data_IF_179205596341
#
_entry.id   IF_179205596341
#
_cell.length_a   1.000
_cell.length_b   1.000
_cell.length_c   1.000
_cell.angle_alpha   90.00
_cell.angle_beta   90.00
_cell.angle_gamma   90.00
#
_symmetry.space_group_name_H-M   'P 1'
#
loop_
_entity.id
_entity.type
_entity.pdbx_description
1 polymer ?
#
# COMPACT_ATOMS: atom_id res chain seq x y z
N UNK A 1 -66.65 -48.16 10.05
CA UNK A 1 -67.22 -46.78 10.22
C UNK A 1 -65.88 -46.74 9.79
N UNK A 2 -65.79 -45.74 8.54
CA UNK A 2 -64.63 -45.23 7.77
C UNK A 2 -64.31 -43.59 8.66
N UNK A 3 -63.29 -43.28 9.37
CA UNK A 3 -62.60 -42.04 9.18
C UNK A 3 -61.28 -41.57 8.66
N UNK A 4 -60.69 -41.23 7.75
CA UNK A 4 -59.54 -41.01 7.26
C UNK A 4 -59.05 -39.58 8.08
N UNK A 5 -57.65 -39.31 8.56
CA UNK A 5 -57.95 -37.72 8.65
C UNK A 5 -56.23 -37.81 8.18
N UNK A 6 -55.97 -36.99 6.99
CA UNK A 6 -55.84 -36.09 6.54
C UNK A 6 -53.84 -35.47 6.54
N UNK A 7 -53.26 -35.68 5.51
CA UNK A 7 -52.05 -35.65 5.67
C UNK A 7 -51.90 -33.97 5.72
N UNK A 8 -51.14 -33.37 7.05
CA UNK A 8 -50.83 -31.98 6.25
C UNK A 8 -49.89 -31.61 5.53
N UNK A 9 -49.34 -31.52 4.55
CA UNK A 9 -48.99 -30.77 3.54
C UNK A 9 -48.12 -29.28 4.21
N UNK A 10 -47.34 -29.28 4.56
CA UNK A 10 -46.98 -27.87 5.13
C UNK A 10 -46.18 -27.56 3.68
N UNK A 11 -47.37 -26.49 2.97
CA UNK A 11 -46.35 -25.62 2.16
C UNK A 11 -45.92 -24.52 3.01
N UNK A 12 -44.32 -24.89 2.86
CA UNK A 12 -43.57 -23.89 3.23
C UNK A 12 -43.41 -22.90 1.59
N UNK A 13 -44.01 -21.67 2.05
CA UNK A 13 -44.06 -20.75 1.56
C UNK A 13 -42.25 -20.10 1.15
N UNK A 14 -41.66 -20.22 0.02
CA UNK A 14 -40.57 -19.51 -0.39
C UNK A 14 -41.11 -18.35 0.08
N UNK A 15 -40.26 -17.88 0.80
CA UNK A 15 -40.36 -15.96 1.48
C UNK A 15 -38.90 -16.04 1.09
N UNK A 16 -38.86 -14.86 -0.65
CA UNK A 16 -37.64 -14.99 -1.13
C UNK A 16 -36.60 -14.33 0.20
N UNK A 17 -35.68 -15.09 0.23
CA UNK A 17 -34.27 -14.62 0.87
C UNK A 17 -34.04 -13.67 0.08
N UNK A 18 -34.14 -12.02 0.57
CA UNK A 18 -33.08 -10.98 0.01
C UNK A 18 -31.65 -11.82 0.70
N UNK A 19 -31.00 -12.08 -0.29
CA UNK A 19 -29.36 -12.81 -0.21
C UNK A 19 -29.01 -11.76 1.12
N UNK A 20 -28.97 -12.53 2.05
CA UNK A 20 -28.21 -12.34 3.03
C UNK A 20 -26.97 -11.48 2.91
N UNK A 21 -26.77 -9.78 2.38
CA UNK A 21 -25.56 -9.68 2.35
C UNK A 21 -24.43 -9.65 3.24
N UNK A 22 -23.69 -10.54 2.86
CA UNK A 22 -22.56 -11.09 3.79
C UNK A 22 -21.67 -9.77 4.31
N UNK A 23 -21.38 -10.09 5.78
CA UNK A 23 -20.50 -8.89 6.15
C UNK A 23 -19.40 -8.56 5.34
N UNK A 24 -19.01 -7.19 5.17
CA UNK A 24 -17.98 -6.74 4.80
C UNK A 24 -16.74 -7.61 5.27
N UNK A 25 -15.76 -7.42 3.61
CA UNK A 25 -14.22 -8.24 4.10
C UNK A 25 -13.77 -8.34 5.64
N UNK A 26 -13.47 -9.86 5.76
CA UNK A 26 -13.26 -10.32 6.77
C UNK A 26 -11.52 -10.30 6.56
N UNK A 27 -10.79 -10.07 7.97
CA UNK A 27 -9.94 -10.08 8.02
C UNK A 27 -9.04 -11.03 8.23
N UNK A 28 -8.27 -12.20 7.47
CA UNK A 28 -7.77 -12.99 8.13
C UNK A 28 -6.13 -12.64 8.43
N UNK A 29 -6.01 -13.30 10.03
CA UNK A 29 -4.83 -13.25 10.42
C UNK A 29 -3.84 -14.51 10.00
N UNK A 30 -3.39 -14.27 8.73
CA UNK A 30 -2.17 -14.96 8.21
C UNK A 30 -1.06 -14.40 8.55
N UNK A 31 -0.30 -15.89 7.90
CA UNK A 31 1.53 -15.42 8.05
C UNK A 31 2.04 -15.02 6.88
N UNK A 32 2.99 -14.24 6.66
CA UNK A 32 3.60 -13.64 5.91
C UNK A 32 3.89 -15.19 4.52
N UNK A 33 4.38 -16.24 5.17
CA UNK A 33 4.69 -17.68 4.49
C UNK A 33 2.77 -18.14 3.63
N UNK A 34 1.67 -17.90 4.35
CA UNK A 34 0.67 -17.85 4.37
C UNK A 34 0.19 -17.22 3.07
N UNK A 35 0.39 -16.14 3.24
CA UNK A 35 0.35 -15.09 1.77
C UNK A 35 0.54 -15.28 0.91
N UNK A 36 1.83 -15.40 0.88
CA UNK A 36 2.77 -15.92 0.07
C UNK A 36 2.64 -16.94 -0.86
N UNK A 37 1.87 -18.44 -0.13
CA UNK A 37 1.12 -19.51 -0.55
C UNK A 37 -0.10 -19.14 -1.46
N UNK A 38 -0.77 -18.01 -1.49
CA UNK A 38 -1.44 -17.55 -2.63
C UNK A 38 -1.17 -16.91 -3.40
N UNK A 39 -0.07 -16.26 -3.91
CA UNK A 39 0.52 -15.55 -4.83
C UNK A 39 1.02 -16.43 -5.86
N UNK A 40 0.65 -16.13 -7.33
CA UNK A 40 0.59 -16.12 -8.30
C UNK A 40 2.17 -15.50 -9.08
N UNK A 41 2.52 -14.42 -9.44
CA UNK A 41 3.17 -13.93 -9.95
C UNK A 41 2.64 -12.20 -9.87
N UNK A 42 3.03 -11.42 -10.13
CA UNK A 42 3.39 -10.10 -9.86
C UNK A 42 3.31 -9.13 -10.59
N UNK A 43 2.61 -7.45 -10.98
CA UNK A 43 3.40 -6.51 -11.51
C UNK A 43 3.81 -5.21 -10.86
N UNK A 44 4.56 -4.30 -10.96
CA UNK A 44 4.60 -2.96 -10.74
C UNK A 44 3.76 -2.25 -11.66
N UNK A 45 3.47 -1.21 -11.30
CA UNK A 45 2.46 -0.05 -12.16
C UNK A 45 3.87 0.93 -11.96
N UNK A 46 4.82 0.67 -12.60
CA UNK A 46 6.27 1.56 -12.79
C UNK A 46 5.92 2.92 -13.41
N UNK A 47 6.78 3.34 -13.56
CA UNK A 47 7.20 4.91 -13.83
C UNK A 47 5.79 5.92 -13.83
N UNK A 48 4.98 5.33 -12.94
CA UNK A 48 3.61 5.94 -12.97
C UNK A 48 3.00 6.89 -11.25
N UNK A 49 2.90 6.51 -10.30
CA UNK A 49 2.58 7.25 -9.08
C UNK A 49 3.98 7.39 -8.08
N UNK A 50 4.96 6.57 -8.86
CA UNK A 50 6.08 7.19 -8.22
C UNK A 50 7.29 7.72 -9.35
N UNK A 51 6.54 8.74 -10.44
CA UNK A 51 7.12 9.67 -11.24
C UNK A 51 7.28 10.88 -10.30
N UNK A 52 8.48 11.09 -10.64
CA UNK A 52 8.91 12.43 -9.71
C UNK A 52 9.34 13.93 -10.66
N UNK A 53 9.16 15.16 -10.29
CA UNK A 53 10.05 15.81 -10.79
C UNK A 53 10.08 17.18 -9.85
N UNK A 54 11.28 17.08 -9.56
CA UNK A 54 11.11 18.10 -8.32
C UNK A 54 12.00 19.46 -8.73
N UNK A 55 11.74 20.20 -10.39
CA UNK A 55 11.13 21.43 -10.18
C UNK A 55 9.74 21.66 -9.92
N UNK A 56 9.25 21.18 -9.97
CA UNK A 56 7.21 20.82 -10.22
C UNK A 56 6.56 21.09 -8.66
N UNK A 57 7.50 20.98 -7.48
CA UNK A 57 7.05 20.32 -6.30
C UNK A 57 6.40 21.31 -5.73
N UNK A 58 6.49 22.82 -5.81
CA UNK A 58 5.68 23.77 -5.57
C UNK A 58 4.71 24.49 -6.78
N UNK A 59 4.46 23.57 -7.30
CA UNK A 59 3.10 23.62 -8.78
C UNK A 59 1.58 23.32 -8.15
N UNK A 60 0.48 24.21 -7.97
CA UNK A 60 -0.62 23.53 -7.21
C UNK A 60 -0.83 22.53 -8.29
N UNK A 61 -0.70 22.36 -9.58
CA UNK A 61 -0.78 20.75 -10.28
C UNK A 61 -0.08 19.84 -10.25
N UNK A 62 0.80 19.50 -9.26
CA UNK A 62 1.90 18.64 -9.34
C UNK A 62 1.36 17.37 -8.62
N UNK A 63 0.08 17.26 -7.61
CA UNK A 63 -0.43 16.00 -7.61
C UNK A 63 -1.85 15.47 -8.96
N UNK A 64 -1.86 16.30 -9.67
CA UNK A 64 -2.69 15.84 -10.34
C UNK A 64 -1.70 15.52 -11.59
N UNK A 65 -0.54 15.95 -12.19
CA UNK A 65 -0.03 15.51 -13.13
C UNK A 65 1.11 14.85 -13.04
N UNK A 66 1.78 14.55 -11.59
CA UNK A 66 2.86 13.58 -11.02
C UNK A 66 2.63 11.94 -11.83
N UNK A 67 1.44 11.75 -11.97
CA UNK A 67 0.93 10.49 -12.28
C UNK A 67 1.27 10.32 -13.61
N UNK A 68 1.24 11.13 -14.69
CA UNK A 68 1.67 11.03 -16.13
C UNK A 68 3.02 11.57 -16.48
N UNK A 69 3.79 12.05 -15.36
CA UNK A 69 4.80 13.25 -15.67
C UNK A 69 6.07 12.43 -16.50
N UNK A 70 6.26 10.88 -16.12
CA UNK A 70 7.01 9.96 -16.73
C UNK A 70 6.28 9.41 -18.04
N UNK A 71 5.66 10.08 -18.99
CA UNK A 71 4.93 9.42 -20.15
C UNK A 71 3.90 8.46 -20.09
N UNK A 72 3.56 7.71 -18.69
CA UNK A 72 2.51 6.89 -18.93
C UNK A 72 1.07 7.70 -18.71
N UNK A 73 0.08 6.83 -19.30
CA UNK A 73 -0.97 7.26 -19.41
C UNK A 73 -1.74 7.17 -18.27
N UNK A 74 -2.93 8.22 -17.71
CA UNK A 74 -3.85 8.35 -16.01
C UNK A 74 -4.42 6.39 -16.25
N UNK A 75 -3.77 5.96 -14.97
CA UNK A 75 -3.93 4.66 -14.30
C UNK A 75 -6.10 4.92 -14.67
N UNK A 76 -6.77 3.59 -14.79
CA UNK A 76 -7.38 2.98 -15.06
C UNK A 76 -7.49 1.78 -14.48
N UNK A 77 -9.05 1.58 -14.00
CA UNK A 77 -9.26 0.02 -13.82
C UNK A 77 -8.98 -1.12 -14.52
N UNK A 78 -9.04 -0.93 -15.65
CA UNK A 78 -8.92 -1.92 -16.75
C UNK A 78 -8.00 -2.44 -16.75
N UNK A 79 -6.58 -1.60 -16.92
CA UNK A 79 -5.25 -2.41 -16.41
C UNK A 79 -4.99 -3.70 -15.53
N UNK A 80 -5.71 -3.25 -14.57
CA UNK A 80 -5.26 -3.79 -13.65
C UNK A 80 -6.57 -5.82 -13.86
N UNK A 81 -7.34 -5.19 -13.74
CA UNK A 81 -8.41 -6.54 -14.22
C UNK A 81 -8.11 -7.80 -15.48
N UNK A 82 -7.68 -6.72 -16.56
CA UNK A 82 -7.07 -7.67 -18.00
C UNK A 82 -5.79 -8.30 -17.25
N UNK A 83 -5.12 -7.47 -16.22
CA UNK A 83 -3.68 -8.55 -15.89
C UNK A 83 -4.47 -9.81 -14.98
N UNK A 84 -5.50 -9.56 -14.03
CA UNK A 84 -6.49 -10.64 -13.01
C UNK A 84 -6.42 -11.68 -14.11
N UNK A 85 -6.99 -11.35 -15.02
CA UNK A 85 -8.19 -12.08 -16.25
C UNK A 85 -6.32 -12.76 -16.47
N UNK A 86 -5.67 -12.45 -16.85
CA UNK A 86 -3.97 -12.91 -17.18
C UNK A 86 -3.29 -13.57 -16.05
N UNK A 87 -4.18 -14.24 -14.92
CA UNK A 87 -3.75 -14.41 -13.65
C UNK A 87 -2.78 -13.89 -12.85
N UNK A 88 -2.32 -12.69 -12.75
CA UNK A 88 -1.53 -11.76 -12.02
C UNK A 88 -2.96 -11.61 -11.23
N UNK A 89 -2.18 -11.88 -9.33
CA UNK A 89 -3.07 -11.34 -8.30
C UNK A 89 -2.46 -10.67 -7.19
N UNK A 90 -0.88 -10.13 -7.76
CA UNK A 90 -0.27 -9.54 -6.40
C UNK A 90 0.03 -8.24 -7.47
N UNK A 91 -0.26 -6.65 -7.21
CA UNK A 91 0.60 -5.94 -7.42
C UNK A 91 1.11 -4.82 -6.85
N UNK A 92 2.13 -4.44 -7.23
CA UNK A 92 3.05 -3.04 -6.80
C UNK A 92 2.94 -1.99 -7.11
N UNK A 93 2.20 -1.00 -6.08
CA UNK A 93 1.75 0.76 -6.46
C UNK A 93 2.87 1.05 -5.76
N UNK A 94 4.11 1.29 -6.84
CA UNK A 94 5.33 2.07 -6.35
C UNK A 94 4.81 3.67 -6.20
N UNK A 95 4.85 4.25 -4.78
CA UNK A 95 4.51 5.85 -4.63
C UNK A 95 5.88 6.53 -4.59
N UNK A 96 5.43 7.64 -5.06
CA UNK A 96 6.67 8.85 -4.53
C UNK A 96 5.62 9.48 -3.86
N UNK A 97 6.39 10.07 -2.54
CA UNK A 97 5.17 11.06 -1.34
C UNK A 97 5.92 12.29 -1.57
N UNK A 98 7.28 12.55 -1.98
CA UNK A 98 7.90 13.27 -2.04
C UNK A 98 7.45 14.80 -3.21
N UNK A 99 6.76 15.84 -2.35
CA UNK A 99 6.18 17.06 -3.48
C UNK A 99 4.96 16.94 -3.07
N UNK A 100 4.42 16.29 -2.77
CA UNK A 100 2.78 15.58 -1.81
C UNK A 100 2.30 15.71 -0.60
N UNK A 101 3.02 16.62 -0.07
CA UNK A 101 2.94 16.76 1.62
C UNK A 101 3.17 17.94 1.77
N UNK A 102 2.78 18.37 2.57
CA UNK A 102 3.44 20.13 3.28
C UNK A 102 4.66 20.12 4.14
N UNK A 103 5.21 21.27 4.36
CA UNK A 103 6.18 21.17 5.37
C UNK A 103 6.00 20.81 6.68
N UNK A 104 7.25 20.84 7.23
CA UNK A 104 7.14 20.44 8.70
C UNK A 104 6.44 22.27 9.19
N UNK A 105 5.63 21.29 10.62
CA UNK A 105 6.41 19.83 11.50
C UNK A 105 4.91 19.12 11.53
N UNK A 106 3.98 19.07 10.34
CA UNK A 106 2.51 18.23 10.60
C UNK A 106 3.40 17.08 8.82
N UNK A 107 3.65 17.85 8.28
CA UNK A 107 4.25 17.07 6.88
C UNK A 107 2.46 16.23 6.29
N UNK A 108 1.75 16.93 6.39
CA UNK A 108 0.21 17.15 5.40
C UNK A 108 0.38 16.63 4.24
N UNK A 109 0.14 14.90 3.71
CA UNK A 109 -0.01 14.35 2.81
C UNK A 109 -1.51 15.38 1.73
N UNK A 110 -0.85 15.72 0.90
CA UNK A 110 -2.16 16.35 -0.14
C UNK A 110 -3.60 15.74 0.10
N UNK A 111 -4.65 16.06 0.55
CA UNK A 111 -6.00 15.42 0.76
C UNK A 111 -6.00 14.88 -1.22
N UNK A 112 -5.43 15.42 -2.33
CA UNK A 112 -5.63 15.24 -3.96
C UNK A 112 -4.96 14.26 -3.75
N UNK A 113 -3.54 14.20 -3.42
CA UNK A 113 -2.50 12.87 -3.61
C UNK A 113 -3.40 11.88 -2.99
N UNK A 114 -3.23 11.61 -1.52
CA UNK A 114 -3.66 10.63 -0.93
C UNK A 114 -4.95 10.09 -1.65
N UNK A 115 -6.09 10.86 -2.13
CA UNK A 115 -7.42 10.31 -2.65
C UNK A 115 -7.10 9.50 -3.99
N UNK A 116 -6.07 10.29 -4.80
CA UNK A 116 -5.56 9.22 -5.70
C UNK A 116 -4.69 8.07 -5.58
N UNK A 117 -3.63 8.26 -4.65
CA UNK A 117 -3.32 6.84 -4.15
C UNK A 117 -4.53 5.43 -3.98
N UNK A 118 -5.25 6.25 -3.21
CA UNK A 118 -6.50 5.37 -2.72
C UNK A 118 -7.19 4.72 -4.02
N UNK A 119 -7.45 5.56 -4.95
CA UNK A 119 -8.06 5.33 -6.11
C UNK A 119 -7.49 4.18 -6.73
N UNK A 120 -6.22 4.29 -7.16
CA UNK A 120 -5.42 3.40 -8.21
C UNK A 120 -5.00 1.76 -6.88
N UNK A 121 -4.82 2.00 -5.49
CA UNK A 121 -4.90 1.00 -4.79
C UNK A 121 -6.23 0.08 -4.83
N UNK A 122 -7.34 0.91 -4.79
CA UNK A 122 -9.00 0.53 -5.00
C UNK A 122 -9.07 -0.54 -6.17
N UNK A 123 -8.01 -0.28 -7.46
CA UNK A 123 -8.36 -0.87 -8.86
C UNK A 123 -8.22 -2.37 -8.55
N UNK A 124 -6.89 -2.42 -8.28
CA UNK A 124 -6.63 -3.87 -7.83
C UNK A 124 -7.42 -4.59 -6.20
N UNK A 125 -7.60 -3.88 -5.64
CA UNK A 125 -7.36 -4.40 -4.35
C UNK A 125 -9.02 -4.75 -4.38
N UNK A 126 -10.39 -4.12 -4.51
CA UNK A 126 -11.60 -3.90 -5.01
C UNK A 126 -11.96 -5.66 -5.71
N UNK A 127 -10.70 -6.18 -6.84
CA UNK A 127 -10.92 -7.04 -7.77
C UNK A 127 -10.28 -8.49 -7.04
N UNK A 128 -9.92 -8.17 -5.53
CA UNK A 128 -9.34 -9.23 -4.97
C UNK A 128 -8.03 -9.54 -4.88
N UNK A 129 -7.49 -8.55 -5.56
CA UNK A 129 -5.94 -8.93 -5.41
C UNK A 129 -4.78 -8.41 -4.71
N UNK A 130 -4.26 -9.08 -4.34
CA UNK A 130 -2.78 -8.34 -3.28
C UNK A 130 -2.44 -7.10 -3.67
N UNK A 131 -1.99 -6.04 -3.06
CA UNK A 131 -1.48 -4.54 -3.38
C UNK A 131 -0.49 -4.69 -2.44
N UNK A 132 0.82 -4.04 -2.94
CA UNK A 132 1.63 -3.71 -2.08
C UNK A 132 1.81 -1.95 -2.75
N UNK A 133 1.79 -1.44 -0.98
CA UNK A 133 2.25 0.44 -1.48
C UNK A 133 2.93 0.28 -0.53
N UNK A 134 4.25 1.42 -1.12
CA UNK A 134 5.35 1.88 -0.79
C UNK A 134 5.42 3.37 -0.46
N UNK A 135 7.04 3.51 -0.17
CA UNK A 135 7.60 4.90 -0.40
C UNK A 135 8.63 4.90 -1.50
N UNK A 136 8.54 5.39 -2.48
CA UNK A 136 9.81 5.26 -3.68
C UNK A 136 10.71 6.30 -3.81
N UNK A 137 11.00 7.19 -4.72
CA UNK A 137 11.62 7.60 -4.97
C UNK A 137 11.84 8.92 -4.01
N UNK A 138 12.02 8.74 -2.32
CA UNK A 138 11.86 10.20 -1.39
C UNK A 138 12.73 10.75 -1.70
N UNK A 139 12.86 12.06 -1.57
CA UNK A 139 14.00 12.74 -0.79
C UNK A 139 14.61 12.89 0.08
N UNK A 140 13.91 12.39 1.17
CA UNK A 140 13.97 12.65 2.87
C UNK A 140 14.51 11.42 3.54
N UNK A 141 14.97 10.51 2.72
CA UNK A 141 15.40 9.29 3.19
C UNK A 141 16.60 8.73 3.01
N UNK A 142 17.78 9.68 2.72
CA UNK A 142 19.10 9.17 2.07
C UNK A 142 19.89 8.60 3.52
N UNK A 143 20.67 7.36 3.45
CA UNK A 143 20.73 6.60 5.04
C UNK A 143 22.52 6.92 5.71
N UNK A 144 22.61 7.93 5.79
CA UNK A 144 23.34 9.17 6.88
C UNK A 144 23.08 8.90 8.22
N UNK A 145 23.75 9.50 8.99
CA UNK A 145 23.64 9.02 10.57
C UNK A 145 23.47 11.06 10.97
N UNK A 146 23.93 11.79 9.67
CA UNK A 146 23.17 13.10 10.54
C UNK A 146 21.97 13.59 9.34
N UNK A 147 21.65 12.77 8.73
CA UNK A 147 20.28 12.62 7.92
C UNK A 147 18.73 12.07 8.45
N UNK A 148 19.32 10.93 9.64
CA UNK A 148 18.74 10.06 10.18
C UNK A 148 17.54 10.49 11.24
N UNK A 149 17.80 11.77 11.77
CA UNK A 149 16.51 12.59 12.47
C UNK A 149 15.27 12.81 11.70
N UNK A 150 15.91 13.91 10.56
CA UNK A 150 14.74 14.41 9.92
C UNK A 150 14.11 13.06 9.12
N UNK A 151 15.06 12.42 8.79
CA UNK A 151 14.31 10.86 7.88
C UNK A 151 13.60 9.99 8.75
N UNK A 152 13.35 10.11 10.33
CA UNK A 152 12.65 9.34 10.69
C UNK A 152 11.01 10.38 11.25
N UNK A 153 11.61 11.90 11.64
CA UNK A 153 10.49 12.76 11.69
C UNK A 153 9.71 12.21 10.26
N UNK A 154 10.08 12.61 9.24
CA UNK A 154 9.18 12.11 8.49
C UNK A 154 8.52 10.94 7.99
N UNK A 155 9.24 9.77 8.31
CA UNK A 155 9.06 8.47 8.06
C UNK A 155 7.61 8.36 9.30
N UNK A 156 7.77 8.90 10.45
CA UNK A 156 6.30 8.81 11.47
C UNK A 156 5.23 9.25 10.93
N UNK A 157 5.80 10.51 10.75
CA UNK A 157 4.07 11.60 10.07
C UNK A 157 3.79 10.92 8.63
N UNK A 158 4.30 10.71 7.50
CA UNK A 158 3.76 9.98 6.46
C UNK A 158 3.13 8.54 6.88
N UNK A 159 3.95 7.43 7.53
CA UNK A 159 3.16 6.19 8.27
C UNK A 159 2.11 6.32 8.92
N UNK A 160 2.04 7.69 9.41
CA UNK A 160 0.94 7.42 10.59
C UNK A 160 -0.09 7.58 9.98
N UNK A 161 -0.22 8.77 8.64
CA UNK A 161 -1.09 9.62 7.95
C UNK A 161 -1.59 8.22 6.77
N UNK A 162 -0.77 7.39 5.98
CA UNK A 162 -1.25 6.23 5.18
C UNK A 162 -1.65 5.09 5.73
N UNK A 163 -1.15 4.94 7.18
CA UNK A 163 -1.59 3.64 7.96
C UNK A 163 -3.28 4.01 8.38
N UNK A 164 -3.25 5.62 8.86
CA UNK A 164 -4.70 5.75 9.00
C UNK A 164 -5.87 5.62 7.75
N UNK A 165 -5.42 6.15 6.57
CA UNK A 165 -6.12 6.02 5.39
C UNK A 165 -6.51 4.25 5.50
N UNK A 166 -5.67 3.45 5.39
CA UNK A 166 -6.03 2.49 4.82
C UNK A 166 -5.69 1.34 5.89
N UNK A 167 -6.40 1.85 7.40
CA UNK A 167 -6.98 1.25 8.38
C UNK A 167 -7.66 -0.37 8.24
N UNK A 168 -8.78 0.25 7.34
CA UNK A 168 -9.84 -0.86 7.57
C UNK A 168 -9.50 -1.62 6.00
N UNK A 169 -8.56 -1.80 5.02
CA UNK A 169 -8.43 -2.52 4.25
C UNK A 169 -7.58 -3.88 4.91
N UNK A 170 -7.95 -5.02 4.24
CA UNK A 170 -7.62 -6.52 4.97
C UNK A 170 -6.59 -7.18 4.41
N UNK A 171 -6.24 -8.15 4.54
CA UNK A 171 -5.15 -8.85 4.59
C UNK A 171 -4.19 -9.04 3.18
N UNK A 172 -5.33 -8.64 1.49
CA UNK A 172 -4.90 -7.94 0.92
C UNK A 172 -4.39 -6.93 0.28
N UNK A 173 -4.15 -5.68 1.08
CA UNK A 173 -3.19 -4.91 1.37
C UNK A 173 -1.68 -4.86 2.08
N UNK A 174 -1.02 -4.52 1.68
CA UNK A 174 0.94 -4.90 2.14
C UNK A 174 1.45 -3.32 2.03
N UNK A 175 2.17 -2.85 3.28
CA UNK A 175 2.76 -2.12 3.50
C UNK A 175 4.49 -2.32 2.99
N UNK A 176 5.07 -1.92 2.25
CA UNK A 176 6.48 -1.78 2.21
C UNK A 176 7.21 -0.58 2.58
N UNK A 177 7.87 -0.37 3.54
CA UNK A 177 8.48 0.77 4.14
C UNK A 177 9.22 1.65 3.30
N UNK A 178 10.10 1.11 2.32
CA UNK A 178 10.86 1.93 1.35
C UNK A 178 11.03 1.21 0.37
N UNK A 179 11.61 1.51 -0.96
CA UNK A 179 12.30 1.41 -2.03
C UNK A 179 13.76 0.08 -1.72
N UNK A 180 14.46 1.76 -2.30
CA UNK A 180 16.17 1.35 -1.64
C UNK A 180 16.66 2.42 -1.44
N UNK A 181 16.49 2.47 0.20
CA UNK A 181 16.95 3.22 1.01
C UNK A 181 18.47 2.99 1.13
N UNK A 182 19.47 4.24 0.71
CA UNK A 182 20.90 3.71 0.49
C UNK A 182 21.22 5.12 0.96
N UNK A 183 22.97 5.23 1.16
CA UNK A 183 23.57 6.41 1.00
C UNK A 183 23.81 7.23 -0.55
N UNK A 184 22.61 7.65 -1.34
CA UNK A 184 23.04 8.57 -2.09
C UNK A 184 24.03 9.54 -2.53
N UNK A 185 24.22 9.05 -3.79
CA UNK A 185 25.68 9.91 -3.98
C UNK A 185 26.83 9.69 -3.61
N UNK A 186 27.47 8.39 -2.71
CA UNK A 186 28.04 7.81 -2.14
C UNK A 186 29.05 6.85 -3.03
N UNK A 187 30.55 6.85 -2.48
CA UNK A 187 30.49 5.88 -3.76
C UNK A 187 30.53 4.26 -3.30
N UNK A 188 29.67 4.02 -2.23
CA UNK A 188 29.17 2.63 -1.79
C UNK A 188 27.73 2.62 -2.24
N UNK A 189 27.03 3.88 -2.65
CA UNK A 189 25.01 3.73 -3.12
C UNK A 189 25.09 2.33 -3.95
N UNK A 190 25.20 1.74 -4.43
CA UNK A 190 25.20 0.69 -5.57
C UNK A 190 26.13 -0.88 -4.88
N UNK A 191 26.81 -0.56 -3.70
CA UNK A 191 28.04 -1.68 -3.30
C UNK A 191 27.30 -2.41 -2.17
N UNK A 192 26.34 -1.95 -1.20
CA UNK A 192 26.16 -2.63 -0.24
C UNK A 192 26.22 -1.85 1.10
N UNK A 193 26.74 -0.81 0.73
CA UNK A 193 26.77 0.32 1.54
C UNK A 193 27.93 0.06 2.63
N UNK A 194 28.25 0.85 3.58
CA UNK A 194 29.17 0.71 4.64
C UNK A 194 28.22 0.45 6.33
N UNK A 195 29.17 0.23 7.34
CA UNK A 195 28.40 0.16 8.49
C UNK A 195 26.82 1.08 8.90
N UNK A 196 27.13 2.56 8.93
CA UNK A 196 26.47 3.57 8.92
C UNK A 196 24.96 3.50 8.23
N UNK A 197 25.27 3.20 7.03
CA UNK A 197 24.11 2.99 6.24
C UNK A 197 23.10 2.27 5.90
N UNK A 198 23.42 0.69 6.79
CA UNK A 198 22.69 -0.35 7.18
C UNK A 198 22.53 -0.26 8.22
N UNK A 199 22.94 0.62 9.28
CA UNK A 199 22.25 0.96 10.78
C UNK A 199 21.08 1.99 10.19
N UNK A 200 21.48 2.96 9.88
CA UNK A 200 20.19 3.91 9.31
C UNK A 200 18.70 3.49 8.09
N UNK A 201 19.22 2.12 7.86
CA UNK A 201 18.39 1.48 6.79
C UNK A 201 17.96 0.79 8.20
N UNK A 202 18.14 -0.01 9.12
CA UNK A 202 17.56 -0.85 10.11
C UNK A 202 16.74 0.05 11.15
N UNK A 203 17.38 1.46 11.26
CA UNK A 203 16.79 1.84 12.41
C UNK A 203 15.42 2.75 11.55
N UNK A 204 15.19 2.81 10.41
CA UNK A 204 14.04 3.89 9.31
C UNK A 204 13.19 2.18 9.46
N UNK A 205 13.58 1.09 9.22
CA UNK A 205 12.29 0.08 8.81
C UNK A 205 11.88 -0.08 10.39
N UNK A 206 12.38 0.04 11.01
CA UNK A 206 12.26 -0.10 12.77
C UNK A 206 11.03 0.85 13.35
N UNK A 207 11.55 2.17 13.07
CA UNK A 207 10.51 3.68 13.27
C UNK A 207 9.57 3.06 12.07
N UNK A 208 9.35 2.93 11.05
CA UNK A 208 8.17 2.11 9.88
C UNK A 208 7.35 1.12 10.63
N UNK A 209 7.52 -0.06 11.13
CA UNK A 209 7.10 -1.47 11.74
C UNK A 209 6.19 -0.68 12.88
N UNK A 210 6.92 0.21 13.82
CA UNK A 210 6.36 0.85 15.24
C UNK A 210 5.15 1.57 14.44
N UNK A 211 5.56 2.69 14.09
CA UNK A 211 4.88 3.78 13.40
C UNK A 211 3.22 2.94 13.14
N UNK A 212 3.53 1.97 12.08
CA UNK A 212 2.36 1.37 11.52
C UNK A 212 1.25 0.25 12.69
N UNK A 213 2.25 -0.08 13.59
CA UNK A 213 1.63 -1.01 14.75
C UNK A 213 0.82 -0.01 15.59
N UNK A 214 0.84 1.12 15.95
CA UNK A 214 0.71 2.39 16.87
C UNK A 214 -0.53 2.60 16.56
N UNK A 215 -1.07 2.31 14.88
CA UNK A 215 -2.58 2.92 14.23
C UNK A 215 -3.47 1.94 14.56
N UNK A 216 -3.43 0.97 15.20
CA UNK A 216 -4.32 -0.24 15.62
C UNK A 216 -5.08 -0.78 14.41
N UNK A 217 -6.29 -1.44 14.51
CA UNK A 217 -7.14 -1.34 13.15
C UNK A 217 -6.53 -3.06 13.17
N UNK A 218 -6.50 -3.15 11.69
CA UNK A 218 -6.38 -4.59 10.91
C UNK A 218 -4.57 -4.01 10.63
N UNK A 219 -4.13 -2.42 10.74
CA UNK A 219 -2.40 -2.33 11.14
C UNK A 219 -1.69 -3.40 12.04
N UNK A 220 -2.48 -3.60 13.15
CA UNK A 220 -2.02 -4.69 14.05
C UNK A 220 -1.52 -5.99 13.66
N UNK A 221 -2.09 -6.06 12.33
CA UNK A 221 -1.51 -7.55 11.99
C UNK A 221 -1.78 -7.44 10.29
N UNK A 222 -1.50 -6.29 9.40
CA UNK A 222 -1.07 -5.92 8.56
C UNK A 222 0.30 -6.46 8.14
N UNK A 223 0.43 -7.70 7.33
CA UNK A 223 1.88 -7.94 6.51
C UNK A 223 2.64 -6.61 5.98
N UNK A 224 4.00 -6.25 6.70
CA UNK A 224 4.84 -5.42 5.89
C UNK A 224 5.80 -5.90 5.73
N UNK A 225 6.35 -5.22 4.58
CA UNK A 225 7.59 -5.72 3.89
C UNK A 225 8.42 -4.26 4.25
N UNK A 226 9.87 -4.85 4.43
CA UNK A 226 10.84 -4.24 4.90
C UNK A 226 12.44 -4.03 3.93
N UNK A 227 13.04 -3.29 3.19
CA UNK A 227 14.18 -3.39 2.24
C UNK A 227 15.83 -3.79 2.76
N UNK A 228 16.53 -4.27 2.82
CA UNK A 228 17.71 -3.97 2.91
C UNK A 228 18.05 -3.08 2.23
N UNK A 229 19.46 -2.33 2.41
CA UNK A 229 20.11 -1.12 1.78
C UNK A 229 20.17 -2.04 0.40
N UNK A 230 19.62 -0.73 -0.48
CA UNK A 230 19.69 -0.85 -1.84
C UNK A 230 19.08 -2.26 -2.21
N UNK A 231 18.35 -2.66 -1.73
CA UNK A 231 17.23 -3.79 -2.03
C UNK A 231 16.67 -3.68 -3.71
N UNK A 232 17.52 -3.92 -4.56
CA UNK A 232 17.26 -3.93 -5.84
C UNK A 232 16.23 -5.40 -6.15
#
# INVERSE_FOLDING_TARGET
MKFINILSVAVLTLASSKALTLPTNYFRDITPKQLLSEINFGYNLGNTMEAIDRTAFNNDDYDLISETRWGNVKTHEGIFTTLIDNKFNIFRIPTTWSGHFDDAPDYKIHDVWMKRVREVVDYAYKNGAYVILDTQHETWNDAYYDNYEKAKEITIKLWEQIAEEFKDYDEHLIFESFNEPRMGGSPVEWKGGNEEGRDVVNKLNNEFVKTVRKTGGYNDKRILMVPLYAAQ
#
